data_IF_924428739728
#
_entry.id   IF_924428739728
#
_cell.length_a   1.000
_cell.length_b   1.000
_cell.length_c   1.000
_cell.angle_alpha   90.00
_cell.angle_beta   90.00
_cell.angle_gamma   90.00
#
_symmetry.space_group_name_H-M   'P 1'
#
loop_
_entity.id
_entity.type
_entity.pdbx_description
1 polymer ?
#
# COMPACT_ATOMS: atom_id res chain seq x y z
N UNK A 1 -22.45 19.90 -4.74
CA UNK A 1 -21.72 19.56 -5.68
C UNK A 1 -20.54 20.61 -5.76
N UNK A 2 -19.30 21.05 -5.15
CA UNK A 2 -18.35 22.42 -5.28
C UNK A 2 -17.89 22.66 -6.85
N UNK A 3 -17.81 22.95 -7.83
CA UNK A 3 -16.91 23.75 -8.83
C UNK A 3 -15.87 24.27 -8.81
N UNK A 4 -14.82 23.89 -9.03
CA UNK A 4 -13.55 24.24 -8.80
C UNK A 4 -12.92 24.90 -10.14
N UNK A 5 -13.44 24.19 -11.61
CA UNK A 5 -12.85 24.90 -12.69
C UNK A 5 -14.18 24.35 -13.47
N UNK A 6 -14.08 25.16 -14.79
CA UNK A 6 -15.57 25.45 -15.86
C UNK A 6 -14.58 23.59 -16.60
N UNK A 7 -13.81 22.91 -16.46
CA UNK A 7 -13.44 22.08 -17.13
C UNK A 7 -12.64 20.84 -16.26
N UNK A 8 -12.79 19.51 -16.62
CA UNK A 8 -11.86 18.19 -15.60
C UNK A 8 -13.45 17.35 -15.46
N UNK A 9 -12.75 16.55 -14.16
CA UNK A 9 -13.45 15.75 -13.76
C UNK A 9 -14.65 15.82 -12.53
N UNK A 10 -15.59 15.51 -12.11
CA UNK A 10 -16.05 15.55 -11.30
C UNK A 10 -15.60 14.34 -9.85
N UNK A 11 -15.15 14.63 -9.45
CA UNK A 11 -14.59 13.81 -8.31
C UNK A 11 -15.35 13.51 -7.09
N UNK A 12 -15.15 12.20 -6.41
CA UNK A 12 -15.60 11.40 -5.05
C UNK A 12 -14.02 11.44 -4.22
N UNK A 13 -13.97 11.84 -2.98
CA UNK A 13 -12.90 10.72 -2.35
C UNK A 13 -13.90 10.47 -1.32
N UNK A 14 -14.25 9.05 -1.05
CA UNK A 14 -14.65 8.11 -0.36
C UNK A 14 -13.97 7.53 0.59
N UNK A 15 -14.45 8.48 2.51
CA UNK A 15 -13.02 8.43 3.44
C UNK A 15 -12.33 9.20 3.44
N UNK A 16 -12.96 10.56 2.93
CA UNK A 16 -12.03 11.72 3.09
C UNK A 16 -11.66 12.41 4.53
N UNK A 17 -12.45 11.63 5.19
CA UNK A 17 -11.80 12.03 6.96
C UNK A 17 -10.74 11.19 7.22
N UNK A 18 -10.57 9.90 6.74
CA UNK A 18 -9.17 9.23 7.17
C UNK A 18 -7.75 9.89 6.62
N UNK A 19 -6.85 8.89 6.89
CA UNK A 19 -5.36 9.37 6.54
C UNK A 19 -4.98 9.03 5.11
N UNK A 20 -5.49 8.16 4.61
CA UNK A 20 -5.19 8.12 3.40
C UNK A 20 -6.42 9.17 2.07
N UNK A 21 -7.67 9.34 3.06
CA UNK A 21 -8.02 10.34 2.03
C UNK A 21 -7.43 11.96 2.38
N UNK A 22 -6.64 12.01 3.57
CA UNK A 22 -6.29 12.89 3.60
C UNK A 22 -5.00 13.52 2.78
N UNK A 23 -4.60 12.56 2.43
CA UNK A 23 -3.04 12.29 1.10
C UNK A 23 -3.76 12.21 -0.19
N UNK A 24 -5.05 11.41 -0.93
CA UNK A 24 -5.82 11.89 -1.59
C UNK A 24 -6.33 12.72 -1.59
N UNK A 25 -7.09 13.79 -1.11
CA UNK A 25 -7.33 15.46 -1.28
C UNK A 25 -5.80 16.21 -1.82
N UNK A 26 -4.89 16.02 -0.80
CA UNK A 26 -3.38 16.84 -1.24
C UNK A 26 -2.85 16.35 -2.30
N UNK A 27 -2.68 14.96 -3.02
CA UNK A 27 -2.16 14.64 -4.20
C UNK A 27 -3.27 15.33 -5.82
N UNK A 28 -4.61 15.03 -5.10
CA UNK A 28 -5.09 16.04 -6.18
C UNK A 28 -5.21 17.54 -6.56
N UNK A 29 -4.62 18.58 -4.91
CA UNK A 29 -4.23 19.55 -4.97
C UNK A 29 -2.51 19.59 -5.83
N UNK A 30 -1.62 19.10 -5.34
CA UNK A 30 0.02 19.08 -5.50
C UNK A 30 -0.31 18.76 -7.02
N UNK A 31 -0.67 17.97 -8.02
CA UNK A 31 -0.11 17.22 -9.06
C UNK A 31 -1.60 18.32 -9.98
N UNK A 32 -1.96 19.81 -9.56
CA UNK A 32 -2.86 20.03 -10.46
C UNK A 32 -3.95 19.11 -11.35
N UNK A 33 -4.16 18.39 -10.48
CA UNK A 33 -5.44 17.37 -11.14
C UNK A 33 -6.36 18.14 -11.56
N UNK A 34 -7.22 18.26 -12.93
CA UNK A 34 -7.96 18.97 -13.64
C UNK A 34 -9.75 18.70 -12.55
N UNK A 35 -9.62 19.04 -11.70
CA UNK A 35 -11.08 18.90 -10.83
C UNK A 35 -12.04 20.06 -11.20
N UNK A 36 -13.01 19.35 -11.93
CA UNK A 36 -14.09 20.01 -12.52
C UNK A 36 -15.33 20.66 -10.98
N UNK A 37 -15.43 19.58 -10.41
CA UNK A 37 -15.97 19.48 -8.84
C UNK A 37 -15.68 18.21 -7.90
N UNK A 38 -15.58 18.74 -6.58
CA UNK A 38 -15.13 17.70 -5.70
C UNK A 38 -16.75 17.76 -4.60
N UNK A 39 -16.91 16.45 -4.11
CA UNK A 39 -17.60 16.02 -3.24
C UNK A 39 -16.27 14.83 -2.06
N UNK A 40 -17.01 14.71 -0.94
CA UNK A 40 -16.45 14.44 -0.04
C UNK A 40 -17.19 13.25 0.76
N UNK A 41 -17.02 12.13 0.88
CA UNK A 41 -17.92 11.29 1.39
C UNK A 41 -16.82 10.27 2.57
N UNK A 42 -18.43 10.24 4.18
CA UNK A 42 -17.79 9.73 4.95
C UNK A 42 -18.75 8.77 5.84
N UNK A 43 -18.35 8.13 6.69
CA UNK A 43 -19.70 7.42 7.79
C UNK A 43 -21.01 8.84 8.05
N UNK A 44 -21.59 8.00 8.33
CA UNK A 44 -22.79 9.36 9.25
C UNK A 44 -22.17 9.76 10.61
N UNK A 45 -21.36 9.31 11.05
CA UNK A 45 -20.11 10.07 12.16
C UNK A 45 -19.15 11.52 11.56
N UNK A 46 -18.86 10.76 10.74
CA UNK A 46 -18.02 12.36 9.96
C UNK A 46 -18.62 13.21 9.00
N UNK A 47 -19.81 12.64 8.70
CA UNK A 47 -20.87 13.50 8.03
C UNK A 47 -21.63 15.15 8.32
N UNK A 48 -21.33 15.82 8.03
CA UNK A 48 -21.16 17.81 8.02
C UNK A 48 -20.33 17.89 8.38
N UNK A 49 -18.48 17.36 8.60
CA UNK A 49 -17.38 17.85 9.08
C UNK A 49 -17.34 18.81 8.01
N UNK A 50 -16.42 20.06 7.90
CA UNK A 50 -15.70 20.81 6.79
C UNK A 50 -14.71 20.21 6.73
N UNK A 51 -14.41 20.30 4.98
CA UNK A 51 -12.65 20.03 4.80
C UNK A 51 -12.01 20.84 3.51
N UNK A 52 -10.93 21.21 3.86
CA UNK A 52 -10.63 22.78 2.47
C UNK A 52 -10.25 21.47 1.97
N UNK A 53 -10.39 22.43 0.23
CA UNK A 53 -9.69 21.88 -1.49
C UNK A 53 -9.68 22.92 -1.99
N UNK A 54 -8.38 22.76 -2.62
CA UNK A 54 -8.02 24.10 -3.51
C UNK A 54 -9.36 25.77 -3.20
N UNK A 55 -9.11 26.09 -1.75
CA UNK A 55 -9.44 27.40 -1.24
C UNK A 55 -10.92 27.22 -1.29
N UNK A 56 -11.33 26.09 -1.35
CA UNK A 56 -12.97 26.00 -0.62
C UNK A 56 -12.83 25.37 0.21
N UNK A 57 -13.79 25.50 1.23
CA UNK A 57 -14.84 24.49 2.19
C UNK A 57 -15.76 23.61 1.65
N UNK A 58 -15.58 22.30 1.74
CA UNK A 58 -16.22 21.22 1.15
C UNK A 58 -17.02 20.84 2.61
N UNK A 59 -18.40 20.40 2.73
CA UNK A 59 -19.58 19.29 3.76
C UNK A 59 -18.89 18.34 3.14
N UNK A 60 -18.63 16.95 4.45
CA UNK A 60 -18.60 15.99 4.03
C UNK A 60 -20.25 15.48 4.13
N UNK A 61 -20.32 14.50 2.91
CA UNK A 61 -21.66 13.32 3.31
C UNK A 61 -21.46 11.91 3.61
N UNK A 62 -22.68 11.91 4.25
CA UNK A 62 -23.00 10.87 4.68
C UNK A 62 -22.80 9.57 2.80
N UNK A 63 -22.06 9.16 2.84
CA UNK A 63 -21.78 7.81 2.22
C UNK A 63 -23.05 6.68 1.44
N UNK A 64 -23.68 6.84 3.25
CA UNK A 64 -24.69 5.28 2.99
C UNK A 64 -26.16 6.15 1.81
N UNK A 65 -26.53 7.63 2.37
CA UNK A 65 -27.49 7.91 2.27
C UNK A 65 -27.58 9.08 0.62
N UNK A 66 -26.55 9.61 0.62
CA UNK A 66 -26.22 10.58 -0.66
C UNK A 66 -26.04 10.21 -1.84
N UNK A 67 -26.71 10.60 -2.68
CA UNK A 67 -26.59 10.15 -4.01
C UNK A 67 -25.35 10.31 -4.91
N UNK A 68 -24.57 9.31 -5.55
CA UNK A 68 -23.47 9.46 -6.17
C UNK A 68 -24.09 10.05 -7.66
N UNK A 69 -25.01 10.56 -8.08
CA UNK A 69 -25.07 11.08 -9.56
C UNK A 69 -24.22 12.20 -9.79
N UNK A 70 -23.87 12.12 -11.10
CA UNK A 70 -23.07 13.12 -11.48
C UNK A 70 -21.67 13.44 -11.21
N UNK A 71 -21.35 12.37 -10.69
CA UNK A 71 -19.75 12.19 -10.40
C UNK A 71 -19.07 11.53 -11.58
N UNK A 72 -17.59 11.81 -11.87
CA UNK A 72 -17.15 10.68 -13.00
C UNK A 72 -16.42 9.46 -12.51
N UNK A 73 -15.18 9.87 -11.19
CA UNK A 73 -14.58 9.35 -10.46
C UNK A 73 -14.43 9.11 -9.31
N UNK A 74 -14.87 7.97 -8.67
CA UNK A 74 -14.64 7.93 -7.30
C UNK A 74 -13.19 7.09 -6.04
N UNK A 75 -12.44 8.13 -5.88
CA UNK A 75 -11.39 7.08 -4.70
C UNK A 75 -12.10 6.42 -3.68
N UNK A 76 -12.01 5.91 -3.29
CA UNK A 76 -12.43 4.78 -1.93
C UNK A 76 -11.55 4.16 -1.69
N UNK A 77 -11.35 4.59 -0.02
CA UNK A 77 -10.55 4.04 0.71
C UNK A 77 -11.09 4.33 2.44
N UNK A 78 -12.29 3.72 2.23
CA UNK A 78 -13.30 3.55 3.58
C UNK A 78 -13.26 2.24 4.28
N UNK A 79 -11.88 1.78 3.68
CA UNK A 79 -12.24 0.05 4.06
C UNK A 79 -13.09 -0.83 3.27
N UNK A 80 -12.93 -2.38 4.07
CA UNK A 80 -13.61 -3.31 3.08
C UNK A 80 -15.35 -3.48 2.94
N UNK A 81 -15.66 -3.51 3.82
CA UNK A 81 -17.03 -3.75 4.10
C UNK A 81 -17.49 -2.56 3.97
N UNK A 82 -17.56 -1.14 4.12
CA UNK A 82 -17.76 0.12 3.14
C UNK A 82 -18.12 0.26 1.63
N UNK A 83 -16.74 -0.41 0.95
CA UNK A 83 -16.48 -0.49 -0.02
C UNK A 83 -17.35 -1.64 -0.75
N UNK A 84 -17.61 -2.52 -0.08
CA UNK A 84 -18.36 -3.95 -0.36
C UNK A 84 -20.11 -3.07 -0.55
N UNK A 85 -20.36 -2.18 0.52
CA UNK A 85 -21.51 -2.10 0.39
C UNK A 85 -22.23 -0.84 -0.40
N UNK A 86 -21.12 -0.36 -0.90
CA UNK A 86 -21.17 1.45 -1.56
C UNK A 86 -20.78 1.15 -2.95
N UNK A 87 -19.68 0.71 -3.02
CA UNK A 87 -18.83 1.22 -4.47
C UNK A 87 -20.02 0.60 -5.50
N UNK A 88 -20.83 -0.55 -5.50
CA UNK A 88 -21.46 -1.17 -6.71
C UNK A 88 -22.75 -0.22 -6.57
N UNK A 89 -22.62 0.96 -5.96
CA UNK A 89 -24.34 1.77 -5.72
C UNK A 89 -23.35 2.40 -6.73
N UNK A 90 -22.42 3.38 -6.60
CA UNK A 90 -21.58 4.12 -7.32
C UNK A 90 -21.13 3.90 -9.04
N UNK A 91 -20.51 2.58 -8.86
CA UNK A 91 -20.54 2.28 -10.43
C UNK A 91 -21.74 1.85 -10.82
N UNK A 92 -22.94 1.96 -10.52
CA UNK A 92 -24.65 1.64 -10.77
C UNK A 92 -25.16 2.97 -11.56
N UNK A 93 -24.34 4.13 -10.77
CA UNK A 93 -24.64 5.88 -10.92
C UNK A 93 -23.80 6.37 -12.07
N UNK A 94 -22.71 4.91 -12.67
CA UNK A 94 -21.91 5.64 -13.97
C UNK A 94 -20.83 5.62 -13.19
N UNK A 95 -20.37 5.91 -12.38
CA UNK A 95 -19.19 6.72 -11.59
C UNK A 95 -18.23 5.34 -11.96
N UNK A 96 -16.66 5.54 -12.52
CA UNK A 96 -15.34 4.66 -12.03
C UNK A 96 -14.71 4.59 -10.92
N UNK A 97 -14.98 3.45 -9.91
CA UNK A 97 -14.66 3.26 -8.77
C UNK A 97 -13.24 3.22 -8.93
N UNK A 98 -12.18 3.81 -7.85
CA UNK A 98 -10.79 3.67 -7.74
C UNK A 98 -10.79 2.94 -6.35
N UNK A 99 -11.08 1.47 -6.08
CA UNK A 99 -10.64 1.39 -4.64
C UNK A 99 -9.66 0.54 -3.97
N UNK A 100 -9.10 0.94 -2.61
CA UNK A 100 -7.56 1.06 -2.26
C UNK A 100 -8.04 0.15 -0.85
N UNK A 101 -9.47 -0.57 -0.98
CA UNK A 101 -9.61 -1.63 0.51
C UNK A 101 -9.09 -2.54 -0.26
N UNK A 102 -9.39 -4.20 0.56
CA UNK A 102 -9.15 -5.32 0.03
C UNK A 102 -10.31 -5.89 -0.63
N UNK A 103 -11.61 -5.58 -0.91
CA UNK A 103 -12.73 -5.87 -1.14
C UNK A 103 -12.75 -6.33 -2.35
N UNK A 104 -12.02 -6.15 -3.24
CA UNK A 104 -12.40 -6.21 -4.85
C UNK A 104 -11.16 -7.22 -5.52
N UNK A 105 -10.02 -6.86 -4.63
CA UNK A 105 -8.54 -7.43 -5.32
C UNK A 105 -8.41 -8.65 -5.87
N UNK A 106 -8.92 -9.52 -5.10
CA UNK A 106 -9.67 -11.17 -5.49
C UNK A 106 -10.66 -11.03 -6.83
N UNK A 107 -11.30 -10.49 -6.66
CA UNK A 107 -12.53 -10.22 -7.63
C UNK A 107 -12.08 -10.85 -9.05
N UNK A 108 -12.50 -11.87 -9.64
CA UNK A 108 -12.21 -12.67 -11.36
C UNK A 108 -12.37 -10.44 -12.26
N UNK A 109 -13.80 -10.19 -12.02
CA UNK A 109 -14.32 -9.54 -12.98
C UNK A 109 -13.73 -7.37 -12.76
N UNK A 110 -12.79 -8.01 -11.31
CA UNK A 110 -12.38 -6.54 -11.04
C UNK A 110 -10.89 -6.47 -11.67
N UNK A 111 -10.21 -5.69 -12.03
CA UNK A 111 -9.13 -5.48 -12.26
C UNK A 111 -8.34 -4.81 -11.26
N UNK A 112 -6.77 -5.83 -10.78
CA UNK A 112 -5.92 -5.33 -9.88
C UNK A 112 -4.71 -4.66 -10.17
N UNK A 113 -4.61 -3.36 -10.40
CA UNK A 113 -3.76 -2.45 -11.10
C UNK A 113 -3.30 -1.95 -10.48
N UNK A 114 -1.77 -1.81 -10.87
CA UNK A 114 -0.16 -0.55 -10.86
C UNK A 114 -0.26 0.17 -11.97
N UNK A 115 -0.60 1.16 -12.08
CA UNK A 115 -0.49 1.89 -13.14
C UNK A 115 0.99 1.68 -13.99
N UNK A 116 2.17 1.77 -13.09
CA UNK A 116 3.40 1.29 -14.08
C UNK A 116 3.94 -0.17 -14.79
N UNK A 117 2.68 -1.38 -14.01
CA UNK A 117 2.84 -2.54 -14.11
C UNK A 117 2.16 -2.90 -15.21
N UNK A 118 0.67 -2.75 -14.69
CA UNK A 118 -0.43 -3.92 -15.52
C UNK A 118 -1.54 -2.47 -16.25
N UNK A 119 -1.46 -1.38 -16.66
CA UNK A 119 -2.08 0.18 -16.83
C UNK A 119 -3.35 -0.72 -17.72
N UNK A 120 -3.16 -1.71 -18.46
CA UNK A 120 -4.08 -2.02 -19.72
C UNK A 120 -4.98 -2.99 -19.13
N UNK A 121 -4.83 -3.00 -18.14
CA UNK A 121 -5.87 -4.40 -16.85
C UNK A 121 -7.20 -2.93 -16.89
N UNK A 122 -6.68 -1.82 -16.72
CA UNK A 122 -7.89 -0.78 -16.47
C UNK A 122 -9.75 -1.35 -17.79
N UNK A 123 -8.98 -1.78 -18.69
CA UNK A 123 -10.38 -2.22 -20.00
C UNK A 123 -10.91 -2.94 -19.75
N UNK A 124 -10.79 -3.95 -18.41
CA UNK A 124 -11.03 -5.03 -18.07
C UNK A 124 -11.85 -5.06 -16.71
N UNK A 125 -12.70 -3.45 -16.40
CA UNK A 125 -13.05 -2.83 -15.21
C UNK A 125 -14.71 -3.16 -16.09
N UNK A 126 -15.44 -4.21 -16.12
CA UNK A 126 -16.39 -4.47 -16.37
C UNK A 126 -17.51 -4.01 -14.99
N UNK A 127 -17.75 -3.93 -14.15
CA UNK A 127 -18.27 -3.55 -12.49
C UNK A 127 -17.90 -1.84 -12.52
N UNK A 128 -16.76 -1.35 -13.34
CA UNK A 128 -17.11 0.22 -13.19
C UNK A 128 -16.34 0.41 -12.07
N UNK A 129 -15.78 -1.03 -11.58
CA UNK A 129 -14.74 -1.05 -9.82
C UNK A 129 -13.42 -0.77 -10.69
N UNK A 130 -12.35 -0.71 -9.93
CA UNK A 130 -10.64 -0.87 -10.34
C UNK A 130 -10.29 -0.95 -9.22
N UNK A 131 -9.63 -2.25 -8.44
CA UNK A 131 -8.79 -2.24 -7.82
C UNK A 131 -7.59 -1.92 -7.26
N UNK A 132 -7.30 -1.29 -6.06
CA UNK A 132 -5.91 -0.93 -5.89
C UNK A 132 -5.07 -1.88 -5.21
N UNK A 133 -3.82 -2.34 -5.10
CA UNK A 133 -3.29 -3.39 -4.39
C UNK A 133 -3.23 -3.43 -2.79
N UNK A 134 -2.47 -3.89 -2.31
CA UNK A 134 -2.44 -3.61 -1.02
C UNK A 134 -0.54 -3.03 -1.22
N UNK A 135 -0.27 -2.57 -0.13
CA UNK A 135 0.67 -1.56 0.03
C UNK A 135 2.23 -1.97 -0.03
N UNK A 136 2.56 -2.92 0.30
CA UNK A 136 3.66 -3.67 0.31
C UNK A 136 3.74 -4.27 -1.00
N UNK A 137 2.97 -5.25 -1.86
CA UNK A 137 2.92 -5.56 -2.84
C UNK A 137 3.08 -5.13 -3.80
N UNK A 138 2.59 -3.56 -3.95
CA UNK A 138 2.93 -2.59 -4.99
C UNK A 138 4.17 -2.33 -5.14
N UNK A 139 4.40 -1.69 -3.63
CA UNK A 139 5.92 -1.43 -3.87
C UNK A 139 7.06 -2.14 -4.59
N UNK A 140 6.92 -3.32 -4.83
CA UNK A 140 7.75 -4.32 -4.77
C UNK A 140 7.11 -4.59 -6.83
N UNK A 141 6.34 -4.37 -7.19
CA UNK A 141 5.35 -4.47 -8.47
C UNK A 141 6.54 -4.09 -9.55
N UNK A 142 6.77 -2.45 -9.57
CA UNK A 142 7.48 -2.15 -10.49
C UNK A 142 8.61 -2.37 -10.83
N UNK A 143 8.88 -2.75 -9.63
CA UNK A 143 10.94 -3.45 -9.70
C UNK A 143 10.88 -4.70 -10.88
N UNK A 144 9.75 -5.49 -10.21
CA UNK A 144 9.86 -7.32 -10.25
C UNK A 144 9.40 -7.00 -11.72
N UNK A 145 8.43 -6.38 -12.45
CA UNK A 145 7.82 -6.29 -13.56
C UNK A 145 9.25 -6.26 -14.72
N UNK A 146 9.36 -5.50 -14.81
CA UNK A 146 10.88 -5.48 -15.94
C UNK A 146 11.50 -6.41 -15.58
N UNK A 147 12.19 -6.46 -14.13
CA UNK A 147 12.94 -8.04 -13.98
C UNK A 147 12.05 -9.49 -14.59
N UNK A 148 11.16 -9.82 -14.51
CA UNK A 148 10.15 -10.51 -14.97
C UNK A 148 10.10 -10.84 -17.01
N UNK A 149 10.30 -9.03 -17.25
CA UNK A 149 10.23 -9.47 -18.85
C UNK A 149 11.53 -9.32 -19.29
N UNK A 150 12.67 -9.45 -18.48
CA UNK A 150 14.00 -9.91 -19.25
C UNK A 150 14.37 -11.51 -19.11
N UNK A 151 14.17 -11.93 -17.43
CA UNK A 151 14.53 -13.12 -17.06
C UNK A 151 13.04 -14.04 -16.86
N UNK A 152 12.11 -13.55 -16.53
CA UNK A 152 11.42 -14.55 -16.27
C UNK A 152 11.38 -15.15 -14.75
N UNK A 153 10.80 -14.35 -14.15
CA UNK A 153 10.31 -14.58 -12.64
C UNK A 153 9.71 -15.82 -12.48
N UNK A 154 10.11 -16.60 -11.87
CA UNK A 154 9.59 -17.74 -11.85
C UNK A 154 9.42 -18.00 -9.84
N UNK A 155 9.92 -17.44 -8.93
CA UNK A 155 9.71 -18.01 -7.57
C UNK A 155 10.23 -16.64 -7.03
N UNK A 156 9.75 -16.28 -5.83
CA UNK A 156 10.21 -14.85 -4.78
C UNK A 156 10.21 -15.24 -3.44
N UNK A 157 11.05 -15.39 -2.26
CA UNK A 157 10.80 -15.27 -1.18
C UNK A 157 11.19 -13.81 -0.82
N UNK A 158 10.23 -13.29 0.35
CA UNK A 158 9.79 -12.25 0.55
C UNK A 158 9.71 -11.48 2.17
N UNK A 159 10.64 -11.14 2.75
CA UNK A 159 10.55 -10.53 4.06
C UNK A 159 10.14 -9.26 3.99
N UNK A 160 8.95 -8.95 4.43
CA UNK A 160 9.16 -7.19 4.76
C UNK A 160 9.45 -6.94 5.70
N UNK A 161 9.21 -5.22 6.20
CA UNK A 161 9.56 -4.19 7.00
C UNK A 161 8.36 -3.80 7.43
N UNK A 162 7.30 -3.71 7.78
CA UNK A 162 6.07 -3.28 7.87
C UNK A 162 6.13 -1.76 8.65
N UNK A 163 5.96 -0.56 8.27
CA UNK A 163 5.66 -0.11 8.91
C UNK A 163 4.22 0.12 9.82
N UNK A 164 4.26 1.11 10.77
CA UNK A 164 2.85 0.61 12.01
C UNK A 164 1.72 1.89 11.35
N UNK A 165 2.20 2.84 10.02
CA UNK A 165 1.06 3.58 9.27
C UNK A 165 -0.03 2.99 8.52
N UNK A 166 0.72 1.45 7.99
CA UNK A 166 -0.35 0.75 7.82
C UNK A 166 -1.50 0.09 8.80
N UNK A 167 -1.06 0.45 9.70
CA UNK A 167 -2.34 0.09 10.70
C UNK A 167 -3.05 1.13 11.22
N UNK A 168 -3.34 2.38 10.05
CA UNK A 168 -4.05 3.26 10.80
C UNK A 168 -3.20 4.55 11.93
N UNK A 169 -4.38 5.48 11.84
CA UNK A 169 -3.83 6.62 12.94
C UNK A 169 -3.53 5.66 14.43
N UNK A 170 -4.30 4.35 14.96
CA UNK A 170 -4.29 3.96 16.10
C UNK A 170 -2.55 3.38 15.60
N UNK A 171 -2.04 2.72 14.91
CA UNK A 171 -0.75 2.30 15.14
C UNK A 171 0.01 3.25 15.15
N UNK A 172 0.17 4.51 14.46
CA UNK A 172 1.41 5.42 14.90
C UNK A 172 0.93 5.98 16.27
N UNK A 173 -0.25 6.45 16.91
CA UNK A 173 -0.53 6.93 18.00
C UNK A 173 0.61 5.85 18.88
N UNK A 174 0.30 4.67 18.89
CA UNK A 174 0.52 3.50 19.91
C UNK A 174 2.39 3.50 19.88
N UNK A 175 2.69 3.42 18.65
CA UNK A 175 4.33 2.97 18.63
C UNK A 175 4.87 4.43 19.20
N UNK A 176 4.25 5.70 19.11
CA UNK A 176 4.61 7.16 19.50
C UNK A 176 4.32 7.18 21.07
N UNK A 177 3.49 6.41 21.68
CA UNK A 177 3.71 6.70 23.13
C UNK A 177 3.99 5.78 23.73
N UNK A 178 4.42 4.80 23.18
CA UNK A 178 5.36 3.39 23.79
C UNK A 178 6.88 4.30 23.79
N UNK A 179 7.29 4.55 22.40
CA UNK A 179 8.15 5.85 22.49
C UNK A 179 8.65 6.81 23.72
N UNK A 180 7.75 7.39 24.05
CA UNK A 180 7.44 8.92 24.47
C UNK A 180 8.10 8.07 26.42
N UNK A 181 6.84 7.05 26.73
CA UNK A 181 6.53 6.24 28.12
C UNK A 181 8.55 5.84 28.33
N UNK A 182 8.89 5.44 27.39
CA UNK A 182 10.19 4.39 27.23
C UNK A 182 11.35 5.27 27.21
N UNK A 183 11.95 6.92 26.65
CA UNK A 183 12.36 7.83 26.60
C UNK A 183 12.27 8.43 28.05
N UNK A 184 11.02 8.62 28.68
CA UNK A 184 10.78 9.50 30.12
C UNK A 184 11.08 8.76 31.17
N UNK A 185 11.83 7.05 31.09
CA UNK A 185 12.63 6.34 31.90
C UNK A 185 13.83 6.85 32.23
N UNK A 186 14.52 7.01 30.95
CA UNK A 186 15.71 7.76 30.95
C UNK A 186 16.72 6.67 30.95
N UNK A 187 16.52 5.54 30.55
CA UNK A 187 17.57 3.76 30.84
C UNK A 187 17.38 3.38 29.73
N UNK A 188 17.29 4.26 28.42
CA UNK A 188 16.86 3.49 27.00
C UNK A 188 18.52 1.93 26.83
N UNK A 189 19.45 2.71 26.88
CA UNK A 189 20.79 1.94 26.63
C UNK A 189 20.62 0.05 27.73
N UNK A 190 19.98 0.31 29.13
CA UNK A 190 19.78 -1.02 29.28
C UNK A 190 19.64 -2.24 28.64
N UNK A 191 18.24 -1.39 27.71
CA UNK A 191 17.91 -2.51 26.50
C UNK A 191 18.95 -3.69 26.32
N UNK A 192 20.38 -3.21 25.74
CA UNK A 192 21.12 -3.81 25.68
C UNK A 192 21.93 -4.84 26.16
N UNK A 193 21.35 -4.77 27.54
CA UNK A 193 21.51 -6.12 28.44
C UNK A 193 20.24 -6.81 28.72
N UNK A 194 19.14 -6.12 29.02
CA UNK A 194 18.02 -6.49 29.38
C UNK A 194 16.14 -5.83 29.03
N UNK A 195 15.79 -6.74 27.98
CA UNK A 195 14.77 -6.13 27.43
C UNK A 195 13.38 -5.84 28.49
N UNK A 196 13.46 -6.03 29.85
CA UNK A 196 12.57 -5.86 30.47
C UNK A 196 13.07 -4.17 31.62
N UNK A 197 14.36 -4.12 31.16
CA UNK A 197 15.01 -2.85 31.78
C UNK A 197 14.21 -1.49 31.41
N UNK A 198 13.24 -1.59 30.40
CA UNK A 198 11.82 -0.42 30.18
C UNK A 198 10.59 -1.30 30.09
N UNK A 199 9.44 -0.18 30.73
CA UNK A 199 8.25 -0.11 31.13
C UNK A 199 7.76 0.05 29.77
N UNK A 200 6.64 -0.69 29.15
CA UNK A 200 6.51 -0.43 28.17
C UNK A 200 4.91 -0.13 28.56
N UNK A 201 3.81 1.05 27.93
CA UNK A 201 2.27 0.84 27.91
C UNK A 201 1.84 -0.62 27.29
N UNK A 202 0.99 -1.32 27.85
CA UNK A 202 0.50 -2.26 27.26
C UNK A 202 0.32 -1.97 25.73
N UNK A 203 0.29 -3.51 25.00
CA UNK A 203 0.46 -2.99 23.36
C UNK A 203 -1.51 -3.61 23.45
N UNK A 204 -2.47 -2.67 22.44
CA UNK A 204 -3.58 -2.68 21.72
C UNK A 204 -4.07 -2.91 20.88
N UNK A 205 -3.13 -2.36 19.90
CA UNK A 205 -3.23 -2.49 18.33
C UNK A 205 -2.16 -3.49 17.91
N UNK A 206 -0.89 -3.57 18.47
CA UNK A 206 -0.54 -4.75 18.12
C UNK A 206 -0.89 -6.09 19.03
N UNK A 207 0.09 -7.20 18.65
CA UNK A 207 0.02 -8.44 19.93
C UNK A 207 1.52 -8.50 20.86
N UNK A 208 1.67 -7.47 20.83
CA UNK A 208 3.44 -7.15 21.68
C UNK A 208 3.65 -6.00 20.97
N UNK A 209 4.68 -5.60 22.36
CA UNK A 209 5.21 -4.14 21.99
C UNK A 209 6.27 -3.65 20.74
N UNK A 210 5.33 -2.69 20.33
CA UNK A 210 6.34 -2.37 18.65
C UNK A 210 7.79 -1.27 18.78
N UNK A 211 7.26 -0.19 19.92
CA UNK A 211 8.76 0.42 20.19
C UNK A 211 9.53 -0.46 20.90
N UNK A 212 10.97 -0.09 19.43
CA UNK A 212 12.56 -0.99 19.62
C UNK A 212 12.22 -2.22 19.96
N UNK A 213 11.34 -3.03 18.89
CA UNK A 213 10.67 -4.57 18.40
C UNK A 213 10.80 -4.63 17.41
N UNK A 214 10.86 -5.95 16.57
CA UNK A 214 10.19 -6.20 15.66
C UNK A 214 9.28 -7.60 15.67
N UNK A 215 7.74 -7.41 15.23
CA UNK A 215 6.95 -8.37 15.33
C UNK A 215 6.87 -9.20 14.08
N UNK A 216 7.31 -10.52 14.13
CA UNK A 216 6.71 -10.99 13.03
C UNK A 216 5.62 -11.78 12.53
N UNK A 217 4.47 -10.76 12.85
CA UNK A 217 3.31 -10.90 12.67
C UNK A 217 2.49 -9.81 12.00
N UNK A 218 2.06 -9.31 10.54
CA UNK A 218 1.54 -8.13 10.33
C UNK A 218 -0.05 -8.73 9.65
N UNK A 219 -0.87 -8.12 10.36
CA UNK A 219 -2.12 -8.87 10.06
C UNK A 219 -2.90 -10.17 11.01
N UNK A 220 -3.76 -10.91 10.29
CA UNK A 220 -4.28 -11.94 11.06
C UNK A 220 -4.29 -13.64 10.47
N UNK A 221 -3.53 -14.52 11.67
CA UNK A 221 -3.88 -15.59 10.71
C UNK A 221 -5.09 -16.19 10.14
N UNK A 222 -4.95 -16.42 8.81
CA UNK A 222 -6.18 -17.56 8.44
C UNK A 222 -5.93 -18.89 8.70
N UNK A 223 -7.19 -19.27 9.41
CA UNK A 223 -7.87 -20.88 9.76
C UNK A 223 -7.98 -21.65 8.60
N UNK A 224 -6.86 -21.71 7.77
CA UNK A 224 -6.63 -22.30 6.52
C UNK A 224 -6.04 -23.88 6.20
N UNK A 225 -4.84 -23.80 7.73
CA UNK A 225 -3.85 -24.76 7.63
C UNK A 225 -2.15 -24.44 7.75
N UNK A 226 -2.69 -23.07 6.74
CA UNK A 226 -1.39 -22.62 5.89
C UNK A 226 -0.47 -22.22 7.27
N UNK A 227 -0.57 -21.43 8.41
CA UNK A 227 -0.55 -20.31 9.26
C UNK A 227 -0.02 -19.31 8.65
N UNK A 228 -0.35 -19.06 7.65
CA UNK A 228 -0.24 -17.99 7.07
C UNK A 228 -1.46 -16.48 7.50
N UNK A 229 -0.55 -15.13 7.54
CA UNK A 229 -1.58 -14.31 7.69
C UNK A 229 -2.28 -13.52 6.37
N UNK A 230 -3.29 -12.94 6.67
CA UNK A 230 -3.89 -12.81 5.38
C UNK A 230 -2.97 -11.33 4.75
N UNK A 231 -2.02 -10.92 5.52
CA UNK A 231 -1.18 -9.74 4.58
C UNK A 231 0.13 -10.71 3.91
N UNK A 232 0.50 -11.77 3.91
CA UNK A 232 0.91 -13.09 3.53
C UNK A 232 0.76 -13.58 2.02
N UNK A 233 -0.85 -13.31 2.49
CA UNK A 233 -1.44 -14.44 1.40
C UNK A 233 -2.05 -13.41 0.54
N UNK A 234 -2.04 -12.15 0.55
CA UNK A 234 -2.09 -10.76 -0.43
C UNK A 234 -0.80 -10.64 -0.59
N UNK A 235 0.28 -10.64 -0.26
CA UNK A 235 1.58 -10.69 -1.22
C UNK A 235 1.30 -11.66 -1.87
N UNK A 236 1.56 -12.92 -1.61
CA UNK A 236 1.38 -13.83 -3.11
C UNK A 236 0.39 -14.08 -4.06
N UNK A 237 -0.88 -13.73 -3.84
CA UNK A 237 -2.30 -13.60 -4.54
C UNK A 237 -2.26 -12.77 -5.29
N UNK A 238 -1.74 -11.24 -4.82
CA UNK A 238 -1.83 -10.11 -5.68
C UNK A 238 -0.58 -10.11 -6.56
N UNK A 239 1.01 -10.66 -6.38
CA UNK A 239 1.59 -10.56 -7.14
C UNK A 239 1.60 -11.28 -7.88
N UNK A 240 0.86 -12.56 -8.04
CA UNK A 240 0.31 -13.29 -8.79
C UNK A 240 -0.92 -12.81 -10.24
N UNK A 241 -1.69 -11.62 -9.94
CA UNK A 241 -2.88 -10.91 -10.44
C UNK A 241 -1.95 -9.63 -10.86
N UNK A 242 -1.28 -9.14 -10.54
CA UNK A 242 -0.74 -8.29 -11.18
C UNK A 242 0.36 -8.43 -12.21
N UNK A 243 1.14 -8.81 -11.55
CA UNK A 243 2.55 -9.36 -12.94
C UNK A 243 1.79 -10.35 -13.97
N UNK A 244 0.60 -10.75 -13.67
CA UNK A 244 -0.39 -11.67 -14.65
C UNK A 244 0.61 -13.04 -14.98
N UNK A 245 1.17 -13.70 -13.87
CA UNK A 245 2.07 -14.96 -13.43
C UNK A 245 1.29 -15.83 -12.10
N UNK A 246 0.17 -16.40 -12.82
CA UNK A 246 -0.41 -17.67 -12.56
C UNK A 246 0.31 -18.26 -11.66
N UNK A 247 1.11 -18.63 -11.75
CA UNK A 247 2.43 -20.02 -11.61
C UNK A 247 3.11 -19.23 -10.40
N UNK A 248 3.18 -17.99 -10.44
CA UNK A 248 4.43 -17.37 -9.82
C UNK A 248 4.59 -17.97 -7.91
N UNK A 249 5.95 -18.78 -7.66
CA UNK A 249 5.60 -19.45 -6.45
C UNK A 249 6.10 -18.02 -5.21
N UNK A 250 5.76 -18.03 -4.26
CA UNK A 250 5.61 -16.75 -3.36
C UNK A 250 5.90 -17.52 -1.83
N UNK A 251 6.60 -17.24 -1.50
CA UNK A 251 6.99 -17.03 0.11
C UNK A 251 6.68 -16.07 1.07
N UNK A 252 6.26 -15.55 1.80
CA UNK A 252 6.30 -14.33 2.20
C UNK A 252 6.04 -14.50 4.01
N UNK A 253 7.05 -13.65 4.84
CA UNK A 253 6.79 -13.42 6.49
C UNK A 253 6.81 -11.45 6.27
N UNK A 254 5.80 -11.51 7.01
CA UNK A 254 4.97 -10.21 7.03
C UNK A 254 5.68 -9.63 8.53
N UNK A 255 6.75 -8.81 8.45
CA UNK A 255 6.83 -8.11 9.82
C UNK A 255 6.59 -6.56 10.17
N UNK A 256 6.20 -6.38 11.45
CA UNK A 256 5.88 -5.23 11.90
C UNK A 256 7.24 -4.55 12.36
N UNK A 257 7.63 -3.64 12.15
CA UNK A 257 8.33 -2.45 12.36
C UNK A 257 8.76 -1.49 13.44
N UNK A 258 9.05 -0.50 14.33
CA UNK A 258 8.62 0.59 14.66
C UNK A 258 9.69 1.78 13.54
N UNK A 259 8.71 1.35 12.54
CA UNK A 259 8.63 2.34 11.50
C UNK A 259 7.58 3.31 11.17
N UNK A 260 7.27 4.45 11.64
CA UNK A 260 6.70 5.21 11.46
C UNK A 260 5.57 5.58 9.99
N UNK A 261 6.36 5.46 8.81
CA UNK A 261 5.57 5.47 7.37
C UNK A 261 7.19 4.88 6.45
N UNK A 262 6.70 4.33 5.31
CA UNK A 262 7.54 3.37 4.30
C UNK A 262 7.78 2.39 5.12
N UNK A 263 6.93 0.89 3.65
CA UNK A 263 7.53 -0.05 4.00
C UNK A 263 8.68 -0.46 3.19
N UNK A 264 9.20 -1.81 3.87
CA UNK A 264 10.56 -2.23 3.16
C UNK A 264 10.29 -3.91 3.09
N UNK A 265 11.06 -3.87 1.84
CA UNK A 265 11.16 -5.40 1.65
C UNK A 265 12.34 -6.18 1.19
N UNK A 266 13.03 -7.19 1.78
CA UNK A 266 13.82 -8.20 1.52
C UNK A 266 13.46 -8.96 0.40
N UNK A 267 14.05 -9.05 -0.85
CA UNK A 267 13.48 -9.68 -2.06
C UNK A 267 14.44 -10.61 -2.11
N UNK A 268 14.15 -12.08 -2.49
CA UNK A 268 14.68 -13.27 -3.29
C UNK A 268 14.36 -13.57 -4.33
N UNK A 269 14.42 -13.18 -6.01
CA UNK A 269 13.61 -13.27 -6.42
C UNK A 269 14.88 -14.58 -7.67
N UNK A 270 13.88 -15.70 -8.33
CA UNK A 270 14.51 -16.87 -9.13
C UNK A 270 13.87 -16.47 -10.09
N UNK A 271 14.53 -16.81 -11.68
CA UNK A 271 14.18 -16.45 -12.82
C UNK A 271 14.57 -17.66 -13.50
N UNK A 272 13.71 -17.97 -15.04
CA UNK A 272 14.00 -18.55 -15.63
C UNK A 272 14.96 -18.76 -16.61
N UNK A 273 15.83 -17.42 -16.27
CA UNK A 273 17.06 -17.35 -17.12
C UNK A 273 18.00 -16.47 -16.19
N UNK A 274 19.46 -17.24 -16.59
CA UNK A 274 20.55 -15.88 -15.96
C UNK A 274 19.98 -14.27 -15.95
N UNK A 275 20.60 -13.38 -14.89
CA UNK A 275 20.62 -12.00 -15.13
C UNK A 275 21.44 -11.71 -13.74
N UNK A 276 22.16 -10.83 -14.21
CA UNK A 276 23.73 -10.01 -13.57
C UNK A 276 23.00 -8.75 -13.12
N UNK A 277 23.45 -8.69 -11.47
CA UNK A 277 23.19 -7.42 -10.96
C UNK A 277 23.28 -6.33 -11.73
N UNK A 278 24.14 -6.15 -12.81
CA UNK A 278 24.83 -4.95 -13.48
C UNK A 278 23.42 -5.03 -14.54
N UNK A 279 23.31 -5.88 -15.24
CA UNK A 279 21.77 -6.04 -15.98
C UNK A 279 20.70 -5.58 -15.43
N UNK A 280 20.51 -5.85 -13.89
CA UNK A 280 19.09 -5.46 -13.38
C UNK A 280 19.26 -4.14 -13.21
N UNK A 281 20.69 -3.30 -12.69
CA UNK A 281 20.93 -2.07 -12.71
C UNK A 281 20.47 -1.37 -13.74
N UNK A 282 20.57 -1.54 -14.54
CA UNK A 282 20.76 -1.28 -16.03
C UNK A 282 18.96 -0.66 -16.30
N UNK A 283 18.71 -2.20 -16.17
CA UNK A 283 17.12 -2.11 -16.67
C UNK A 283 15.91 -1.19 -15.75
N UNK A 284 16.35 -1.12 -14.38
CA UNK A 284 15.94 -0.57 -13.28
C UNK A 284 15.98 0.85 -13.38
N UNK A 285 17.12 1.02 -13.71
CA UNK A 285 16.99 3.27 -14.13
C UNK A 285 16.09 3.40 -14.44
N UNK A 286 15.94 2.76 -15.77
CA UNK A 286 14.35 3.86 -16.61
C UNK A 286 13.32 2.77 -16.45
N UNK A 287 12.92 2.14 -15.15
CA UNK A 287 12.20 1.61 -14.81
C UNK A 287 10.90 2.63 -14.71
N UNK A 288 9.43 2.35 -14.86
CA UNK A 288 8.56 3.16 -14.10
C UNK A 288 8.69 3.06 -13.18
N UNK A 289 8.25 4.22 -11.56
CA UNK A 289 7.57 4.19 -10.58
C UNK A 289 8.78 3.71 -9.69
N UNK A 290 10.37 3.49 -10.13
CA UNK A 290 11.61 2.88 -9.89
C UNK A 290 12.41 4.25 -9.60
N UNK A 291 12.95 4.11 -8.53
CA UNK A 291 14.20 4.96 -8.37
C UNK A 291 15.55 4.04 -7.79
N UNK A 292 16.72 4.13 -7.78
CA UNK A 292 17.40 3.65 -7.80
C UNK A 292 18.42 4.29 -6.80
N UNK A 293 18.66 3.43 -5.29
CA UNK A 293 19.33 4.16 -4.76
C UNK A 293 20.40 3.17 -3.92
N UNK A 294 21.51 3.29 -3.32
CA UNK A 294 22.31 2.64 -2.83
C UNK A 294 21.66 1.63 -1.13
N UNK A 295 21.06 2.45 -1.07
CA UNK A 295 20.70 1.89 0.71
C UNK A 295 19.93 2.73 0.76
N UNK A 296 18.06 2.24 0.12
CA UNK A 296 17.40 2.82 0.29
C UNK A 296 16.71 2.40 1.61
N UNK A 297 15.73 3.69 2.35
CA UNK A 297 15.40 3.89 3.63
C UNK A 297 13.88 4.11 3.47
N UNK A 298 12.90 3.47 4.49
CA UNK A 298 11.79 4.15 4.57
C UNK A 298 11.59 5.70 4.95
N UNK A 299 12.38 6.44 5.99
CA UNK A 299 12.70 8.12 6.17
C UNK A 299 12.61 8.60 4.61
N UNK A 300 13.63 7.94 3.84
CA UNK A 300 14.06 8.56 2.40
C UNK A 300 12.34 8.36 1.60
N UNK A 301 11.88 7.23 1.31
CA UNK A 301 10.24 6.87 0.88
C UNK A 301 9.09 8.08 1.24
N UNK A 302 9.31 8.07 2.34
CA UNK A 302 8.12 9.04 2.89
C UNK A 302 7.56 9.74 2.40
N UNK A 303 6.34 10.10 1.67
CA UNK A 303 5.89 11.24 1.03
C UNK A 303 6.24 11.28 -0.61
N UNK A 304 7.47 10.36 -0.89
CA UNK A 304 8.05 10.46 -2.32
C UNK A 304 6.93 9.56 -3.29
N UNK A 305 6.96 9.64 -4.60
CA UNK A 305 5.98 9.03 -5.09
C UNK A 305 6.66 7.50 -5.65
N UNK A 306 8.23 7.11 -6.01
CA UNK A 306 8.88 5.96 -6.44
C UNK A 306 8.63 4.94 -5.56
N UNK A 307 9.40 4.08 -5.69
CA UNK A 307 9.87 2.91 -5.33
C UNK A 307 11.64 2.69 -4.94
N UNK A 308 11.80 3.30 -3.65
CA UNK A 308 13.47 2.83 -3.87
C UNK A 308 14.08 1.80 -3.59
N UNK A 309 14.55 1.24 -4.88
CA UNK A 309 15.17 0.13 -5.10
C UNK A 309 17.13 -0.17 -5.11
N UNK A 310 17.77 -0.91 -4.07
CA UNK A 310 18.97 -0.97 -3.90
C UNK A 310 19.28 -2.02 -3.23
N UNK A 311 20.70 -2.17 -2.87
CA UNK A 311 21.02 -3.58 -2.35
C UNK A 311 21.15 -4.98 -3.66
N UNK A 312 20.81 -4.36 -4.53
CA UNK A 312 21.33 -5.37 -5.66
C UNK A 312 22.51 -6.75 -5.90
N UNK A 313 22.42 -7.41 -5.62
CA UNK A 313 23.02 -8.84 -5.56
C UNK A 313 22.82 -9.96 -6.20
N UNK A 314 23.92 -10.63 -6.99
CA UNK A 314 23.72 -12.05 -6.73
C UNK A 314 22.90 -12.67 -5.84
N UNK A 315 22.09 -13.94 -5.47
CA UNK A 315 21.55 -14.70 -4.94
C UNK A 315 22.64 -16.10 -5.47
N UNK A 316 23.96 -16.33 -4.46
CA UNK A 316 24.08 -17.47 -4.73
C UNK A 316 23.55 -18.71 -4.34
N UNK A 317 22.29 -19.04 -3.96
CA UNK A 317 21.66 -20.13 -3.50
C UNK A 317 20.89 -20.72 -4.73
N UNK A 318 20.77 -19.61 -5.73
CA UNK A 318 20.41 -20.13 -6.91
C UNK A 318 21.09 -20.21 -7.93
N UNK A 319 21.28 -21.61 -8.60
CA UNK A 319 22.06 -21.96 -9.92
C UNK A 319 21.88 -20.91 -11.10
N UNK A 320 23.14 -20.82 -11.84
CA UNK A 320 23.29 -20.90 -12.96
C UNK A 320 22.86 -19.07 -13.40
N UNK A 321 23.43 -17.98 -12.10
CA UNK A 321 23.35 -17.40 -12.23
C UNK A 321 21.66 -16.35 -12.08
N UNK A 322 20.95 -17.12 -12.03
CA UNK A 322 19.35 -16.66 -12.27
C UNK A 322 18.97 -16.20 -11.08
N UNK A 323 19.80 -16.10 -9.98
CA UNK A 323 18.82 -15.48 -8.33
C UNK A 323 19.67 -14.29 -8.27
N UNK A 324 18.43 -13.38 -8.38
CA UNK A 324 18.84 -12.01 -7.67
C UNK A 324 18.39 -11.20 -5.66
N UNK A 325 18.97 -11.09 -5.02
CA UNK A 325 18.79 -10.51 -3.76
C UNK A 325 18.71 -8.79 -3.93
N UNK A 326 17.31 -8.21 -3.79
CA UNK A 326 17.30 -6.67 -3.91
C UNK A 326 16.69 -6.38 -2.51
N UNK A 327 16.59 -5.23 -2.15
CA UNK A 327 15.91 -4.23 -1.41
C UNK A 327 15.17 -3.13 -1.86
N UNK A 328 13.63 -3.42 -1.37
CA UNK A 328 12.80 -2.28 -1.71
C UNK A 328 12.27 -1.60 -0.58
#
# INVERSE_FOLDING_TARGET
>A
MTVIAPEGLNIAVVGATGQVGKVMRRLLEERNFTVKSIRFFASARSAGTVLPFAGHDIVVEDVETADPSGIDVALFSAGATASKAQAPRFAAAGVIVVDNSSAWRMDPEVPLVVSEVNPHAIKQAVKGIIANPNCTTMAAMPALKVLHAEAGLERMSVTTFQAVSGSGLAGAEELANQIRAAVDQGNLEDLVHDGSAVTFPAPVKYVKTIAFDVVPLAGAIVEDGLNETDEEKKLRNESRKILEIPGLLVSGLCVRVPVFTGHSLSINAEFGKAISPERALELLADAPGVQLEDVPTPLQAAGADPSFVGRIRSDETVDGGRGLALFV
#
